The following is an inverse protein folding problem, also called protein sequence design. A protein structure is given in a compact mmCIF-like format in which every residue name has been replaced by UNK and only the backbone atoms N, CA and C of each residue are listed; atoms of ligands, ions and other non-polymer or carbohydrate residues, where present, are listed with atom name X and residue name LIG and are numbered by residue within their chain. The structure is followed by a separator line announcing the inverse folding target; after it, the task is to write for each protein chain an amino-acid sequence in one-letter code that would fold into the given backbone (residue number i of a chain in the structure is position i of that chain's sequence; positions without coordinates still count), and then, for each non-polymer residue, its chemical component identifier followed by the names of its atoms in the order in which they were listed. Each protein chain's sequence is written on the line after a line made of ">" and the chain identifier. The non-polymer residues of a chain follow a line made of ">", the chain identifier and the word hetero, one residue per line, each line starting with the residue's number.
data_IF_993366703968
#
_entry.id   IF_993366703968
#
_cell.length_a   1.000
_cell.length_b   1.000
_cell.length_c   1.000
_cell.angle_alpha   90.00
_cell.angle_beta   90.00
_cell.angle_gamma   90.00
#
_symmetry.space_group_name_H-M   'P 1'
#
loop_
_entity.id
_entity.type
_entity.pdbx_description
1 polymer ?
#
# COMPACT_ATOMS: atom_id res chain seq x y z
N UNK A 1 4.17 19.44 6.06
CA UNK A 1 2.31 18.81 5.83
C UNK A 1 3.22 17.36 4.81
N UNK A 2 2.89 16.24 5.33
CA UNK A 2 3.06 15.08 4.86
C UNK A 2 2.76 14.87 3.33
N UNK A 3 2.60 14.06 2.63
CA UNK A 3 2.68 13.00 1.55
C UNK A 3 2.19 12.12 2.03
N UNK A 4 0.56 11.81 1.16
CA UNK A 4 -0.25 11.18 1.19
C UNK A 4 -0.02 10.13 0.01
N UNK A 5 -0.17 8.72 -0.49
CA UNK A 5 -0.37 7.83 -1.30
C UNK A 5 -1.02 6.92 -1.07
N UNK A 6 -1.97 6.83 -2.56
CA UNK A 6 -2.89 6.13 -2.95
C UNK A 6 -2.57 5.04 -3.39
N UNK A 7 -2.89 3.73 -3.41
CA UNK A 7 -2.97 2.38 -3.92
C UNK A 7 -4.06 1.88 -4.92
N UNK A 8 -3.86 1.57 -6.62
CA UNK A 8 -4.70 1.42 -6.87
C UNK A 8 -4.35 -0.16 -7.63
N UNK A 9 -5.18 -0.86 -7.94
CA UNK A 9 -4.76 -2.14 -9.05
C UNK A 9 -5.20 -2.31 -10.42
N UNK A 10 -4.29 -2.52 -11.30
CA UNK A 10 -3.90 -2.47 -12.61
C UNK A 10 -5.01 -2.97 -13.37
N UNK A 11 -6.15 -2.06 -13.33
CA UNK A 11 -7.44 -2.38 -13.84
C UNK A 11 -7.27 -2.01 -15.57
N UNK A 12 -8.46 -1.59 -15.68
CA UNK A 12 -8.40 -1.09 -17.31
C UNK A 12 -8.40 0.29 -17.59
N UNK A 13 -9.10 1.02 -16.60
CA UNK A 13 -9.34 2.26 -16.46
C UNK A 13 -7.72 2.85 -16.15
N UNK A 14 -6.50 2.26 -14.81
CA UNK A 14 -5.92 2.47 -14.56
C UNK A 14 -4.62 2.34 -16.01
N UNK A 15 -4.91 1.40 -16.86
CA UNK A 15 -4.18 0.95 -17.80
C UNK A 15 -4.31 2.01 -18.95
N UNK A 16 -5.73 2.68 -18.99
CA UNK A 16 -5.90 3.38 -20.02
C UNK A 16 -4.59 4.63 -19.89
N UNK A 17 -5.18 5.38 -18.44
CA UNK A 17 -4.96 6.42 -17.43
C UNK A 17 -3.14 6.58 -17.45
N UNK A 18 -2.46 5.44 -17.62
CA UNK A 18 -0.73 5.30 -17.43
C UNK A 18 -0.62 5.19 -18.66
N UNK A 19 -1.25 4.56 -19.99
CA UNK A 19 -1.16 4.69 -21.17
C UNK A 19 -1.19 6.42 -21.92
N UNK A 20 -2.09 7.33 -20.96
CA UNK A 20 -1.85 8.27 -21.55
C UNK A 20 -0.74 9.49 -20.95
N UNK A 21 -0.08 8.82 -19.67
CA UNK A 21 1.10 9.50 -19.29
C UNK A 21 2.58 8.82 -19.53
N UNK A 22 2.54 8.38 -20.90
CA UNK A 22 3.08 7.47 -21.36
C UNK A 22 4.26 6.07 -20.15
N UNK A 23 3.63 6.00 -19.17
CA UNK A 23 4.13 5.02 -18.21
C UNK A 23 4.39 3.78 -18.34
N UNK A 24 5.30 2.81 -18.03
CA UNK A 24 5.39 1.76 -18.46
C UNK A 24 4.10 0.57 -17.82
N UNK A 25 4.14 -0.03 -17.67
CA UNK A 25 2.93 -0.87 -17.15
C UNK A 25 2.64 -2.46 -17.97
N UNK A 26 3.14 -3.70 -16.76
CA UNK A 26 2.87 -4.61 -17.60
C UNK A 26 1.27 -5.17 -18.14
N UNK A 27 1.35 -6.17 -19.02
CA UNK A 27 -0.63 -6.28 -19.46
C UNK A 27 -0.66 -7.60 -18.67
N UNK A 28 -0.96 -6.99 -17.75
CA UNK A 28 -1.29 -8.29 -16.56
C UNK A 28 -2.92 -7.63 -15.86
N UNK A 29 -3.73 -8.22 -15.34
CA UNK A 29 -4.45 -7.51 -14.27
C UNK A 29 -4.48 -7.57 -12.89
N UNK A 30 -4.78 -7.04 -12.21
CA UNK A 30 -4.29 -6.68 -10.86
C UNK A 30 -6.00 -6.70 -9.67
N UNK A 31 -5.90 -6.62 -8.69
CA UNK A 31 -7.39 -6.38 -7.55
C UNK A 31 -6.72 -6.18 -6.26
N UNK A 32 -7.65 -4.95 -5.60
CA UNK A 32 -7.39 -4.92 -4.47
C UNK A 32 -6.50 -6.01 -3.66
N UNK A 33 -5.79 -6.06 -2.69
CA UNK A 33 -5.61 -6.92 -1.88
C UNK A 33 -6.32 -7.59 -0.40
N UNK A 34 -6.90 -8.85 -0.37
CA UNK A 34 -7.48 -8.92 0.92
C UNK A 34 -7.07 -8.62 2.39
N UNK A 35 -7.74 -8.52 3.28
CA UNK A 35 -7.14 -7.94 4.57
C UNK A 35 -6.48 -9.00 5.27
N UNK A 36 -6.67 -10.23 4.95
CA UNK A 36 -6.02 -11.51 5.19
C UNK A 36 -4.31 -11.23 4.41
N UNK A 37 -4.36 -10.97 3.40
CA UNK A 37 -3.35 -10.84 2.41
C UNK A 37 -2.10 -9.76 2.90
N UNK A 38 -3.25 -8.37 3.40
CA UNK A 38 -2.43 -6.92 4.03
C UNK A 38 -2.13 -7.79 5.40
N UNK A 39 -2.14 -8.19 5.91
CA UNK A 39 -1.75 -8.26 7.83
C UNK A 39 -0.38 -9.85 7.28
N UNK A 40 -0.66 -10.34 6.32
CA UNK A 40 0.63 -11.80 5.37
C UNK A 40 1.65 -10.69 4.67
N UNK A 41 1.08 -9.79 4.58
CA UNK A 41 2.11 -9.11 3.82
C UNK A 41 3.05 -8.13 4.92
N UNK A 42 2.27 -7.11 5.66
CA UNK A 42 2.89 -7.05 6.99
C UNK A 42 3.83 -7.88 7.89
N UNK A 43 3.65 -9.46 7.97
CA UNK A 43 4.18 -9.77 8.88
C UNK A 43 5.18 -10.59 7.84
N UNK A 44 5.59 -10.32 6.80
CA UNK A 44 6.76 -10.74 6.53
C UNK A 44 7.90 -9.88 6.32
N UNK A 45 7.90 -8.65 7.03
CA UNK A 45 8.89 -7.40 7.13
C UNK A 45 9.77 -7.65 7.88
N UNK A 46 10.28 -8.28 8.16
CA UNK A 46 11.42 -8.57 8.89
C UNK A 46 12.11 -7.23 8.74
N UNK A 47 12.90 -7.20 10.34
CA UNK A 47 13.43 -5.65 10.98
C UNK A 47 12.61 -4.97 11.35
N UNK A 48 11.01 -4.93 11.00
CA UNK A 48 9.71 -3.93 11.53
C UNK A 48 9.09 -4.53 12.35
N UNK A 49 9.02 -3.57 13.51
CA UNK A 49 7.66 -3.50 14.14
C UNK A 49 6.62 -3.16 14.03
N UNK A 50 5.34 -4.08 13.63
CA UNK A 50 3.96 -3.93 13.24
C UNK A 50 2.91 -3.74 14.10
N UNK A 51 2.37 -2.38 14.69
CA UNK A 51 1.36 -2.53 15.39
C UNK A 51 -0.03 -2.28 14.67
N UNK A 52 -1.02 -2.81 14.55
CA UNK A 52 -2.36 -3.08 13.90
C UNK A 52 -3.16 -2.54 15.35
N UNK A 53 -4.04 -1.16 14.55
CA UNK A 53 -5.25 -0.72 15.64
C UNK A 53 -6.58 -0.85 14.54
N UNK A 54 -7.20 -1.69 15.17
CA UNK A 54 -8.68 -2.36 14.53
C UNK A 54 -9.58 -1.51 15.64
N UNK A 55 -10.03 -0.29 14.75
CA UNK A 55 -10.67 0.82 15.84
C UNK A 55 -12.16 0.77 15.79
N UNK A 56 -12.84 -0.84 15.18
CA UNK A 56 -14.21 -1.18 15.20
C UNK A 56 -14.94 -0.48 13.99
N UNK A 57 -16.06 -0.55 13.75
CA UNK A 57 -16.87 -0.78 12.59
C UNK A 57 -16.66 0.91 12.28
N UNK A 58 -16.73 1.53 10.88
CA UNK A 58 -16.54 2.24 10.32
C UNK A 58 -15.17 3.37 10.69
N UNK A 59 -14.41 2.91 11.62
CA UNK A 59 -13.56 3.38 11.74
C UNK A 59 -12.00 2.96 10.97
N UNK A 60 -11.08 3.99 11.11
CA UNK A 60 -9.96 3.61 10.01
C UNK A 60 -9.25 2.11 10.71
N UNK A 61 -8.82 1.26 9.82
CA UNK A 61 -8.25 0.50 10.38
C UNK A 61 -6.51 0.25 10.24
N UNK A 62 -6.04 0.62 10.51
CA UNK A 62 -4.60 1.07 10.71
C UNK A 62 -3.16 0.27 11.14
N UNK A 63 -2.45 -0.17 10.08
CA UNK A 63 -0.94 -0.65 10.86
C UNK A 63 0.14 0.51 10.51
N UNK A 64 0.54 0.93 12.05
CA UNK A 64 1.91 1.75 12.64
C UNK A 64 3.10 0.65 11.75
N UNK A 65 4.09 0.60 11.10
CA UNK A 65 5.12 0.09 10.70
C UNK A 65 6.27 0.85 10.90
N UNK A 66 7.48 0.13 11.81
CA UNK A 66 8.19 1.26 12.65
C UNK A 66 9.48 0.20 12.14
N UNK A 67 10.51 0.89 11.69
CA UNK A 67 11.79 0.11 11.79
C UNK A 67 12.59 -0.58 13.02
N UNK A 68 12.63 -1.53 13.55
CA UNK A 68 13.42 -2.43 14.69
C UNK A 68 14.29 -1.26 15.34
N UNK A 69 15.51 -0.95 14.72
CA UNK A 69 16.55 -0.18 14.42
C UNK A 69 16.31 1.48 15.54
N UNK A 70 15.26 2.05 15.40
CA UNK A 70 14.73 2.97 15.95
C UNK A 70 15.52 4.42 15.44
N UNK A 71 15.43 5.75 16.56
CA UNK A 71 15.83 7.05 16.20
C UNK A 71 15.57 7.72 14.36
N UNK A 72 16.33 8.51 14.23
CA UNK A 72 15.91 9.36 13.11
C UNK A 72 16.52 8.59 11.45
N UNK A 73 17.48 7.92 11.72
CA UNK A 73 17.43 6.77 10.88
C UNK A 73 16.36 5.27 10.53
N UNK A 74 15.36 5.35 11.43
CA UNK A 74 14.35 4.16 11.32
C UNK A 74 13.34 4.55 9.94
N UNK A 75 12.90 3.55 9.23
CA UNK A 75 11.98 3.77 8.45
C UNK A 75 10.57 3.58 8.94
N UNK A 76 9.62 4.37 8.50
CA UNK A 76 8.59 4.32 9.07
C UNK A 76 7.29 4.23 8.49
N UNK A 77 6.45 3.83 8.15
CA UNK A 77 4.89 4.43 7.64
C UNK A 77 3.88 4.41 8.37
N UNK A 78 2.76 4.69 8.11
CA UNK A 78 1.50 4.25 8.47
C UNK A 78 0.53 3.89 7.31
N UNK A 79 0.36 2.72 6.75
CA UNK A 79 -0.96 1.80 6.07
C UNK A 79 -2.10 2.17 6.68
N UNK A 80 -3.52 2.64 5.96
CA UNK A 80 -4.58 3.22 6.50
C UNK A 80 -5.72 2.33 5.43
N UNK A 81 -6.79 1.89 5.87
CA UNK A 81 -7.75 1.18 5.30
C UNK A 81 -9.06 1.65 6.24
N UNK A 82 -9.70 2.90 5.15
CA UNK A 82 -11.13 3.31 5.75
C UNK A 82 -12.38 3.13 6.38
N UNK A 83 -12.57 1.42 5.42
CA UNK A 83 -13.50 0.57 5.93
C UNK A 83 -12.98 -0.73 5.72
N UNK A 84 -12.42 -1.29 6.98
CA UNK A 84 -12.39 -2.78 7.13
C UNK A 84 -13.22 -3.25 6.77
N UNK A 85 -13.90 -4.05 5.37
CA UNK A 85 -14.69 -4.99 5.55
C UNK A 85 -14.57 -6.35 6.02
N UNK A 86 -12.96 -6.99 6.46
CA UNK A 86 -12.79 -8.26 7.01
C UNK A 86 -11.86 -8.91 5.98
N UNK A 87 -11.51 -9.79 6.51
CA UNK A 87 -10.14 -10.83 6.20
C UNK A 87 -10.09 -11.31 4.67
N UNK A 88 -11.16 -11.70 4.22
CA UNK A 88 -11.56 -12.28 3.03
C UNK A 88 -12.12 -11.32 1.80
N UNK A 89 -12.33 -9.91 2.54
CA UNK A 89 -12.92 -9.19 1.46
C UNK A 89 -11.94 -7.48 1.35
N UNK A 90 -11.71 -7.61 -0.52
CA UNK A 90 -11.12 -6.59 -1.27
C UNK A 90 -10.72 -5.05 0.43
N UNK A 91 -9.75 -4.99 -0.02
CA UNK A 91 -9.43 -3.50 1.22
C UNK A 91 -8.90 -2.29 0.09
N UNK A 92 -9.25 -0.78 0.44
CA UNK A 92 -8.58 -0.15 -0.62
C UNK A 92 -7.80 0.34 0.50
N UNK A 93 -6.40 0.47 0.52
CA UNK A 93 -5.40 0.91 1.02
C UNK A 93 -4.59 1.96 0.82
N UNK A 94 -4.18 3.21 1.87
CA UNK A 94 -3.42 4.09 1.37
C UNK A 94 -2.74 4.55 2.53
N UNK A 95 -1.06 5.27 2.39
CA UNK A 95 -0.04 5.68 3.26
C UNK A 95 -0.27 7.14 3.41
N UNK A 96 0.12 7.13 4.89
CA UNK A 96 0.10 8.40 5.48
C UNK A 96 1.40 8.88 6.07
N UNK A 97 2.18 8.97 5.04
CA UNK A 97 3.60 9.41 5.88
C UNK A 97 4.40 9.00 5.71
N UNK A 98 5.53 8.90 6.32
CA UNK A 98 6.62 7.46 5.80
C UNK A 98 7.54 7.73 4.98
N UNK A 99 7.96 6.53 5.12
CA UNK A 99 9.88 6.24 3.53
C UNK A 99 8.57 5.84 2.64
N UNK A 100 8.67 6.57 1.48
CA UNK A 100 8.39 5.79 0.05
C UNK A 100 9.67 4.25 0.21
N UNK A 101 10.38 3.87 0.02
CA UNK A 101 10.87 2.59 0.19
C UNK A 101 10.54 1.77 1.43
N UNK A 102 10.32 2.07 1.98
CA UNK A 102 9.21 1.23 3.04
C UNK A 102 8.22 0.81 2.17
N UNK A 103 7.03 1.92 2.09
CA UNK A 103 6.05 1.71 1.28
C UNK A 103 6.22 0.81 0.03
N UNK A 104 6.97 1.18 -0.88
CA UNK A 104 7.20 0.37 -2.22
C UNK A 104 7.20 -1.13 -1.96
N UNK A 105 8.23 -1.72 -0.29
CA UNK A 105 8.31 -2.54 0.07
C UNK A 105 6.76 -3.52 0.40
N UNK A 106 6.29 -2.78 1.38
CA UNK A 106 4.99 -3.24 1.66
C UNK A 106 4.07 -4.09 0.16
N UNK A 107 4.27 -2.85 -1.20
CA UNK A 107 3.48 -3.28 -2.12
C UNK A 107 4.23 -4.37 -3.15
N UNK A 108 5.43 -4.33 -3.09
CA UNK A 108 6.14 -5.79 -3.76
C UNK A 108 5.76 -6.97 -2.97
N UNK A 109 5.73 -7.10 -1.28
CA UNK A 109 5.17 -8.56 -0.85
C UNK A 109 3.69 -8.71 -1.20
N UNK A 110 2.89 -7.48 -1.45
CA UNK A 110 1.39 -7.75 -1.83
C UNK A 110 0.84 -8.18 -3.15
N UNK A 111 1.83 -7.59 -4.02
CA UNK A 111 1.51 -7.81 -5.74
C UNK A 111 2.10 -9.23 -5.85
N UNK A 112 2.96 -9.86 -5.23
CA UNK A 112 2.98 -11.46 -5.48
C UNK A 112 1.66 -11.85 -5.63
N UNK A 113 1.09 -11.50 -4.79
CA UNK A 113 -0.36 -12.24 -4.76
C UNK A 113 -1.87 -11.41 -5.07
N UNK A 114 -1.31 -10.51 -4.97
CA UNK A 114 -2.66 -9.49 -6.05
C UNK A 114 -2.26 -8.87 -7.79
N UNK A 115 -1.30 -9.23 -7.93
CA UNK A 115 -0.74 -8.89 -9.18
C UNK A 115 -0.05 -7.31 -9.24
N UNK A 116 0.52 -6.44 -10.36
CA UNK A 116 1.06 -5.28 -9.74
C UNK A 116 -0.02 -4.04 -9.68
N UNK A 117 0.71 -3.38 -8.62
CA UNK A 117 -0.39 -1.86 -7.74
C UNK A 117 0.31 -0.99 -8.58
N UNK A 118 -0.36 0.05 -8.34
CA UNK A 118 -0.40 1.52 -8.90
C UNK A 118 -0.33 2.43 -7.73
N UNK A 119 1.05 3.15 -6.96
CA UNK A 119 1.59 4.52 -6.00
C UNK A 119 0.99 5.35 -6.87
N UNK A 120 0.21 5.96 -6.15
CA UNK A 120 0.50 7.88 -6.49
C UNK A 120 0.72 8.32 -5.05
N UNK A 121 1.56 9.64 -5.65
CA UNK A 121 1.53 10.28 -4.54
C UNK A 121 0.72 11.67 -5.15
N UNK A 122 0.64 12.14 -3.80
CA UNK A 122 -0.44 13.57 -4.03
C UNK A 122 -0.01 14.91 -4.00
N UNK A 123 1.19 14.86 -3.79
CA UNK A 123 1.87 16.27 -4.30
C UNK A 123 2.08 16.16 -5.68
N UNK A 124 2.92 15.36 -6.30
CA UNK A 124 3.30 14.97 -7.79
C UNK A 124 2.07 14.67 -8.65
N UNK A 125 1.32 13.75 -8.05
CA UNK A 125 0.42 13.08 -8.78
C UNK A 125 1.28 12.18 -10.06
N UNK A 126 2.83 11.66 -9.78
CA UNK A 126 3.20 10.81 -10.78
C UNK A 126 3.11 8.97 -10.33
N UNK A 127 2.20 8.47 -10.83
CA UNK A 127 2.04 6.82 -10.60
C UNK A 127 3.15 6.19 -11.12
N UNK A 128 3.77 5.09 -10.07
CA UNK A 128 4.61 4.34 -10.12
C UNK A 128 4.27 2.71 -9.87
N UNK A 129 4.71 1.92 -11.13
CA UNK A 129 3.65 0.76 -10.83
C UNK A 129 4.75 -0.16 -10.24
N UNK A 130 4.73 -0.99 -9.25
CA UNK A 130 4.76 -2.31 -8.22
C UNK A 130 4.77 -3.54 -8.49
N UNK A 131 5.61 -4.06 -9.03
CA UNK A 131 5.35 -5.60 -9.32
C UNK A 131 6.35 -6.79 -8.70
#
# INVERSE_FOLDING_TARGET
>A
MGILWTVWPLDSEMKTWLQELAVPHPNVSSRFPTGCEVKAALSQLHGFNVEIRDNGIGCIWQASIVSELGGDKGEWTLLNINEYSGDQEPQQLWFEKGRESLIKTVLCHLAKNTGPLVLIDDASSQPQVID
#
